data_IF_373648635075
#
_entry.id   IF_373648635075
#
_cell.length_a   1.000
_cell.length_b   1.000
_cell.length_c   1.000
_cell.angle_alpha   90.00
_cell.angle_beta   90.00
_cell.angle_gamma   90.00
#
_symmetry.space_group_name_H-M   'P 1'
#
loop_
_entity.id
_entity.type
_entity.pdbx_description
1 polymer ?
#
# COMPACT_ATOMS: atom_id res chain seq x y z
N UNK A 1 0.12 -3.16 -19.88
CA UNK A 1 0.78 -4.53 -19.33
C UNK A 1 1.24 -5.01 -20.54
N UNK A 2 1.54 -4.77 -21.58
CA UNK A 2 2.51 -5.19 -22.85
C UNK A 2 3.99 -4.91 -22.36
N UNK A 3 4.30 -3.64 -21.99
CA UNK A 3 5.45 -3.32 -21.47
C UNK A 3 6.04 -3.58 -20.40
N UNK A 4 5.40 -4.33 -19.29
CA UNK A 4 5.05 -5.33 -18.07
C UNK A 4 5.65 -6.73 -19.49
N UNK A 5 4.88 -7.13 -19.89
CA UNK A 5 5.22 -8.87 -20.55
C UNK A 5 6.14 -8.40 -20.92
N UNK A 6 6.83 -7.51 -22.05
CA UNK A 6 7.98 -7.37 -22.33
C UNK A 6 9.23 -7.07 -21.89
N UNK A 7 9.12 -6.24 -20.65
CA UNK A 7 9.65 -6.66 -19.57
C UNK A 7 10.49 -7.99 -18.87
N UNK A 8 9.09 -8.99 -18.64
CA UNK A 8 9.43 -10.51 -18.25
C UNK A 8 9.99 -11.08 -19.32
N UNK A 9 9.88 -10.90 -20.15
CA UNK A 9 10.38 -11.61 -21.19
C UNK A 9 11.88 -11.39 -21.59
N UNK A 10 12.35 -10.06 -21.41
CA UNK A 10 14.21 -9.30 -21.58
C UNK A 10 14.56 -10.33 -20.77
N UNK A 11 14.50 -9.92 -19.19
CA UNK A 11 14.88 -10.40 -18.53
C UNK A 11 15.65 -12.05 -18.50
N UNK A 12 14.53 -13.04 -18.54
CA UNK A 12 14.75 -14.18 -18.57
C UNK A 12 16.16 -14.80 -19.10
N UNK A 13 17.02 -14.18 -20.19
CA UNK A 13 18.41 -14.50 -20.80
C UNK A 13 19.31 -13.94 -19.55
N UNK A 14 18.93 -13.37 -18.16
CA UNK A 14 19.53 -13.05 -17.60
C UNK A 14 19.78 -14.38 -16.31
N UNK A 15 18.41 -14.47 -16.03
CA UNK A 15 18.26 -15.64 -15.02
C UNK A 15 18.85 -17.27 -15.85
N UNK A 16 18.72 -17.67 -17.17
CA UNK A 16 19.52 -18.55 -17.97
C UNK A 16 20.99 -18.42 -17.70
N UNK A 17 21.52 -17.33 -17.64
CA UNK A 17 23.21 -16.61 -17.16
C UNK A 17 23.46 -17.35 -15.87
N UNK A 18 23.02 -16.70 -15.05
CA UNK A 18 22.56 -16.89 -13.53
C UNK A 18 22.66 -18.35 -13.43
N UNK A 19 21.42 -19.37 -14.14
CA UNK A 19 21.84 -20.63 -13.65
C UNK A 19 22.99 -21.28 -14.46
N UNK A 20 23.32 -20.97 -15.42
CA UNK A 20 24.65 -21.28 -16.16
C UNK A 20 25.69 -20.98 -14.88
N UNK A 21 26.25 -19.49 -14.39
CA UNK A 21 26.70 -19.69 -13.74
C UNK A 21 26.84 -20.49 -12.15
N UNK A 22 25.71 -20.92 -11.85
CA UNK A 22 25.48 -21.89 -10.28
C UNK A 22 25.70 -23.05 -10.63
N UNK A 23 25.13 -23.83 -11.91
CA UNK A 23 26.12 -24.86 -12.68
C UNK A 23 27.50 -25.18 -12.49
N UNK A 24 28.09 -23.98 -12.79
CA UNK A 24 29.14 -24.20 -13.20
C UNK A 24 30.28 -23.93 -12.05
N UNK A 25 29.94 -23.21 -10.80
CA UNK A 25 30.72 -22.63 -9.57
C UNK A 25 29.31 -22.47 -8.65
N UNK A 26 28.10 -22.98 -8.63
CA UNK A 26 27.49 -23.29 -7.53
C UNK A 26 28.01 -23.78 -6.60
N UNK A 27 28.02 -23.43 -5.06
CA UNK A 27 28.43 -24.39 -3.79
C UNK A 27 26.66 -24.68 -3.05
N UNK A 28 27.20 -25.64 -2.45
CA UNK A 28 26.17 -26.62 -1.83
C UNK A 28 25.08 -25.34 -1.08
N UNK A 29 24.07 -26.05 -1.76
CA UNK A 29 22.74 -24.96 -0.91
C UNK A 29 22.60 -25.50 0.33
N UNK A 30 22.41 -24.62 1.23
CA UNK A 30 22.16 -24.37 2.65
C UNK A 30 20.99 -24.95 2.84
N UNK A 31 21.28 -26.07 3.51
CA UNK A 31 19.96 -26.76 4.23
C UNK A 31 19.43 -26.18 5.51
N UNK A 32 18.47 -25.92 5.77
CA UNK A 32 17.98 -24.94 6.86
C UNK A 32 16.91 -25.61 7.45
N UNK A 33 16.79 -26.56 8.45
CA UNK A 33 16.05 -27.02 9.37
C UNK A 33 14.83 -26.16 9.74
N UNK A 34 13.63 -26.66 9.25
CA UNK A 34 12.32 -26.19 9.61
C UNK A 34 11.86 -26.97 10.93
N UNK A 35 11.30 -25.71 11.84
CA UNK A 35 10.92 -26.56 13.09
C UNK A 35 9.25 -27.33 12.83
N UNK A 36 9.42 -28.42 12.93
CA UNK A 36 7.59 -28.44 12.55
C UNK A 36 6.22 -28.30 13.55
N UNK A 37 5.52 -27.36 13.39
CA UNK A 37 4.72 -26.36 14.43
C UNK A 37 3.14 -27.19 14.12
N UNK A 38 3.14 -28.11 13.27
CA UNK A 38 1.58 -28.64 12.99
C UNK A 38 0.94 -29.00 13.74
N UNK A 39 1.55 -29.98 15.00
CA UNK A 39 0.75 -29.89 15.94
C UNK A 39 0.53 -28.92 16.91
N UNK A 40 1.31 -27.84 16.94
CA UNK A 40 0.64 -26.25 17.58
C UNK A 40 0.01 -25.56 16.63
N UNK A 41 -0.27 -25.54 15.38
CA UNK A 41 -0.94 -24.99 14.89
C UNK A 41 -2.66 -25.50 14.70
N UNK A 42 -2.89 -27.28 15.09
CA UNK A 42 -3.73 -27.66 15.11
C UNK A 42 -4.28 -27.03 16.34
N UNK A 43 -3.37 -27.23 17.47
CA UNK A 43 -4.00 -26.63 18.96
C UNK A 43 -4.49 -25.58 19.00
N UNK A 44 -4.05 -24.16 18.36
CA UNK A 44 -4.51 -23.11 18.33
C UNK A 44 -5.56 -23.20 17.37
N UNK A 45 -5.52 -23.75 16.27
CA UNK A 45 -7.22 -23.78 15.74
C UNK A 45 -7.91 -24.72 16.30
N UNK A 46 -8.18 -25.53 16.80
CA UNK A 46 -9.31 -26.31 17.54
C UNK A 46 -9.62 -25.18 18.57
N UNK A 47 -9.14 -24.64 19.45
CA UNK A 47 -9.40 -24.05 20.52
C UNK A 47 -9.29 -22.19 20.13
N UNK A 48 -8.71 -21.65 19.13
CA UNK A 48 -9.26 -20.54 18.81
C UNK A 48 -9.77 -19.82 17.82
N UNK A 49 -10.07 -20.85 16.23
CA UNK A 49 -11.14 -20.74 15.18
C UNK A 49 -12.44 -19.96 15.57
N UNK A 50 -13.11 -20.38 16.37
CA UNK A 50 -14.67 -19.75 16.88
C UNK A 50 -14.34 -18.38 17.02
N UNK A 51 -13.19 -18.54 18.06
CA UNK A 51 -13.28 -16.81 18.95
C UNK A 51 -13.20 -15.91 17.28
N UNK A 52 -11.77 -16.07 16.46
CA UNK A 52 -10.99 -15.37 15.44
C UNK A 52 -12.36 -15.23 14.87
N UNK A 53 -12.93 -16.50 14.70
CA UNK A 53 -14.18 -16.50 13.14
C UNK A 53 -15.01 -15.35 13.71
N UNK A 54 -15.49 -14.95 15.46
CA UNK A 54 -16.41 -14.33 15.71
C UNK A 54 -15.96 -12.95 15.53
N UNK A 55 -14.87 -12.64 16.10
CA UNK A 55 -13.39 -11.59 16.14
C UNK A 55 -14.18 -10.95 15.16
N UNK A 56 -13.63 -11.67 13.68
CA UNK A 56 -13.99 -11.32 11.70
C UNK A 56 -14.96 -10.75 11.64
N UNK A 57 -16.25 -11.14 12.36
CA UNK A 57 -17.46 -10.77 12.21
C UNK A 57 -17.90 -9.39 12.07
N UNK A 58 -16.95 -8.97 13.49
CA UNK A 58 -17.17 -7.70 13.83
C UNK A 58 -16.47 -6.37 13.10
N UNK A 59 -17.50 -5.72 12.39
CA UNK A 59 -17.14 -4.88 11.12
C UNK A 59 -16.54 -3.58 11.98
N UNK A 60 -16.82 -2.95 13.07
CA UNK A 60 -15.87 -1.77 13.52
C UNK A 60 -14.48 -2.51 13.93
N UNK A 61 -13.46 -1.22 13.43
CA UNK A 61 -12.07 -2.00 13.99
C UNK A 61 -11.26 -2.23 15.31
N UNK A 62 -11.72 -0.71 16.22
CA UNK A 62 -11.67 -0.58 17.13
C UNK A 62 -12.02 -2.14 18.45
N UNK A 63 -13.39 -2.34 18.10
CA UNK A 63 -13.79 -3.24 18.75
C UNK A 63 -13.37 -4.69 18.85
N UNK A 64 -12.88 -4.91 16.83
CA UNK A 64 -12.20 -5.94 16.23
C UNK A 64 -10.97 -6.16 17.26
N UNK A 65 -10.02 -5.15 16.77
CA UNK A 65 -9.13 -5.05 17.30
C UNK A 65 -8.52 -5.44 19.00
N UNK A 66 -9.31 -5.00 19.83
CA UNK A 66 -9.24 -5.33 21.21
C UNK A 66 -9.77 -6.58 21.17
N UNK A 67 -10.57 -6.92 20.79
CA UNK A 67 -11.20 -8.68 20.57
C UNK A 67 -9.85 -9.69 20.32
N UNK A 68 -9.61 -9.25 19.17
CA UNK A 68 -8.30 -9.90 18.62
C UNK A 68 -7.13 -9.44 19.55
N UNK A 69 -7.03 -9.09 20.37
CA UNK A 69 -5.72 -8.61 21.43
C UNK A 69 -5.96 -9.53 22.38
N UNK A 70 -7.19 -9.51 23.27
CA UNK A 70 -7.77 -10.28 24.02
C UNK A 70 -7.74 -11.62 23.66
N UNK A 71 -7.77 -12.26 22.29
CA UNK A 71 -7.65 -13.56 22.13
C UNK A 71 -6.04 -14.31 21.93
N UNK A 72 -5.35 -13.17 21.32
CA UNK A 72 -3.78 -13.32 21.03
C UNK A 72 -3.32 -13.63 22.57
N UNK A 73 -4.00 -12.78 23.68
CA UNK A 73 -3.13 -12.44 25.21
C UNK A 73 -3.09 -13.94 25.60
N UNK A 74 -4.79 -14.36 25.50
CA UNK A 74 -5.50 -15.94 25.95
C UNK A 74 -4.61 -17.07 25.11
N UNK A 75 -4.33 -16.78 24.25
CA UNK A 75 -3.55 -17.67 23.48
C UNK A 75 -2.48 -17.91 23.38
N UNK A 76 -1.44 -16.83 24.21
CA UNK A 76 -0.17 -16.83 24.93
C UNK A 76 0.44 -17.26 26.09
N UNK A 77 -0.73 -17.04 27.16
CA UNK A 77 -0.90 -17.56 28.39
C UNK A 77 -1.55 -18.87 28.18
N UNK A 78 -1.99 -19.78 26.90
CA UNK A 78 -2.11 -20.72 27.34
C UNK A 78 -1.24 -21.62 27.25
N UNK A 79 -0.18 -21.65 26.69
CA UNK A 79 1.15 -22.13 26.19
C UNK A 79 2.37 -21.58 26.88
N UNK A 80 2.19 -20.68 27.82
CA UNK A 80 3.11 -20.01 28.53
C UNK A 80 3.98 -21.28 29.13
N UNK A 81 3.52 -21.90 29.73
CA UNK A 81 4.37 -23.24 30.86
C UNK A 81 4.97 -24.34 29.65
N UNK A 82 4.60 -24.50 28.39
CA UNK A 82 4.94 -25.38 27.21
C UNK A 82 6.55 -24.84 26.70
N UNK A 83 7.66 -25.25 27.45
CA UNK A 83 8.64 -25.50 26.40
C UNK A 83 9.41 -25.88 25.40
N UNK A 84 8.30 -26.27 24.70
CA UNK A 84 8.56 -26.98 23.60
C UNK A 84 8.36 -25.96 22.46
N UNK A 85 7.16 -24.21 22.65
CA UNK A 85 7.28 -23.43 21.50
C UNK A 85 7.71 -21.93 22.34
N UNK A 86 8.08 -21.42 21.37
CA UNK A 86 8.57 -19.85 21.89
C UNK A 86 7.04 -18.82 21.91
N UNK A 87 6.91 -18.01 22.42
CA UNK A 87 6.21 -16.94 22.11
C UNK A 87 5.74 -16.38 20.56
N UNK A 88 6.92 -16.82 19.91
CA UNK A 88 6.74 -16.22 18.51
C UNK A 88 6.07 -17.72 17.70
N UNK A 89 6.25 -18.55 18.06
CA UNK A 89 6.12 -20.21 17.20
C UNK A 89 4.06 -19.95 17.48
N UNK A 90 4.20 -19.59 19.07
CA UNK A 90 2.75 -19.26 19.05
C UNK A 90 2.27 -18.31 18.69
N UNK A 91 2.51 -17.05 18.35
CA UNK A 91 2.07 -16.07 17.58
C UNK A 91 1.98 -16.41 16.15
N UNK A 92 2.72 -16.79 15.81
CA UNK A 92 2.77 -16.94 14.22
C UNK A 92 1.66 -18.57 13.73
N UNK A 93 1.51 -19.33 14.89
CA UNK A 93 0.55 -20.47 14.41
C UNK A 93 -0.88 -19.79 14.46
N UNK A 94 -1.16 -18.77 15.74
CA UNK A 94 -2.75 -17.70 15.69
C UNK A 94 -2.68 -16.79 14.59
N UNK A 95 -1.54 -16.10 13.90
CA UNK A 95 -1.95 -15.72 12.38
C UNK A 95 -2.04 -16.75 11.44
N UNK A 96 -1.30 -17.22 11.31
CA UNK A 96 -1.57 -18.49 10.38
C UNK A 96 -2.85 -18.81 10.32
N UNK A 97 -3.35 -19.12 11.64
CA UNK A 97 -4.98 -19.12 11.73
C UNK A 97 -6.15 -18.31 11.09
N UNK A 98 -5.22 -16.66 11.51
CA UNK A 98 -6.32 -15.90 11.18
C UNK A 98 -6.28 -15.69 10.25
N UNK A 99 -4.91 -15.59 9.06
CA UNK A 99 -4.89 -15.57 7.47
C UNK A 99 -5.89 -16.25 6.87
N UNK A 100 -5.90 -18.04 7.36
CA UNK A 100 -6.71 -19.01 6.67
C UNK A 100 -8.41 -18.32 6.86
N UNK A 101 -8.72 -17.85 8.22
CA UNK A 101 -10.39 -17.42 8.08
C UNK A 101 -10.50 -16.49 6.77
N UNK A 102 -9.72 -15.33 7.19
CA UNK A 102 -10.12 -13.94 6.61
C UNK A 102 -9.96 -14.78 4.84
N UNK A 103 -8.89 -14.82 4.40
CA UNK A 103 -8.53 -15.32 3.20
C UNK A 103 -9.79 -16.37 2.26
N UNK A 104 -10.29 -17.60 3.61
CA UNK A 104 -11.13 -17.90 2.97
C UNK A 104 -12.86 -17.46 2.73
N UNK A 105 -12.57 -16.40 3.37
CA UNK A 105 -14.16 -15.62 3.77
C UNK A 105 -14.30 -14.66 2.02
N UNK A 106 -12.86 -14.11 2.27
CA UNK A 106 -13.26 -13.21 1.13
C UNK A 106 -12.98 -14.42 -0.44
N UNK A 107 -12.43 -15.15 -0.67
CA UNK A 107 -12.25 -16.20 -1.74
C UNK A 107 -13.90 -16.71 -1.72
N UNK A 108 -14.10 -17.51 -0.86
CA UNK A 108 -15.14 -18.28 -1.22
C UNK A 108 -16.74 -17.38 -0.82
N UNK A 109 -16.93 -16.44 -0.03
CA UNK A 109 -18.23 -15.77 0.02
C UNK A 109 -18.22 -14.12 0.11
N UNK A 110 -17.01 -13.53 -0.51
CA UNK A 110 -16.62 -12.60 -1.53
C UNK A 110 -16.95 -11.55 -0.76
N UNK A 111 -17.36 -11.58 1.15
CA UNK A 111 -17.12 -10.85 1.78
C UNK A 111 -15.90 -10.70 2.36
N UNK A 112 -15.42 -9.12 2.37
CA UNK A 112 -14.20 -8.15 3.22
C UNK A 112 -14.48 -8.05 4.78
N UNK A 113 -13.83 -8.04 5.31
CA UNK A 113 -13.67 -7.37 7.26
C UNK A 113 -14.68 -6.61 7.16
N UNK A 114 -14.42 -5.17 6.33
CA UNK A 114 -15.37 -4.27 6.91
C UNK A 114 -16.87 -4.06 5.85
N UNK A 115 -16.82 -5.84 5.05
CA UNK A 115 -18.33 -6.02 5.07
C UNK A 115 -18.42 -5.47 3.14
N UNK A 116 -17.57 -4.67 2.68
CA UNK A 116 -17.56 -4.35 1.49
C UNK A 116 -17.44 -5.21 0.42
N UNK A 117 -18.06 -5.01 -1.17
CA UNK A 117 -17.46 -5.66 -1.67
C UNK A 117 -16.06 -5.72 -2.63
N UNK A 118 -16.00 -6.48 -3.17
CA UNK A 118 -14.78 -6.98 -3.65
C UNK A 118 -14.10 -5.55 -4.49
N UNK A 119 -15.21 -4.76 -5.16
CA UNK A 119 -14.90 -3.38 -6.06
C UNK A 119 -15.10 -2.52 -5.48
N UNK A 120 -15.82 -2.49 -4.13
CA UNK A 120 -16.09 -0.91 -3.73
C UNK A 120 -15.05 -0.22 -3.03
N UNK A 121 -14.86 1.29 -3.07
CA UNK A 121 -14.06 1.89 -2.38
C UNK A 121 -14.57 2.63 -1.39
N UNK A 122 -13.96 2.39 -0.62
CA UNK A 122 -14.40 3.72 0.62
C UNK A 122 -15.18 4.66 0.74
N UNK A 123 -15.82 5.62 1.76
CA UNK A 123 -16.38 6.71 1.03
C UNK A 123 -15.08 7.67 1.28
N UNK A 124 -15.09 8.66 0.90
CA UNK A 124 -14.26 9.99 0.26
C UNK A 124 -14.77 11.39 0.80
N UNK A 125 -13.98 11.68 1.53
CA UNK A 125 -14.47 12.81 1.92
C UNK A 125 -13.08 14.42 1.22
N UNK A 126 -13.17 15.25 0.49
CA UNK A 126 -12.31 16.36 0.12
C UNK A 126 -12.81 17.29 0.85
N UNK A 127 -11.52 18.40 1.31
CA UNK A 127 -11.79 19.64 1.79
C UNK A 127 -10.72 20.38 1.31
N UNK A 128 -10.44 21.24 0.80
CA UNK A 128 -9.51 22.41 -0.29
C UNK A 128 -9.78 23.36 0.62
N UNK A 129 -8.85 24.13 0.62
CA UNK A 129 -8.43 25.68 1.12
C UNK A 129 -8.30 25.54 2.75
N UNK A 130 -8.09 24.47 3.51
CA UNK A 130 -8.05 23.92 5.04
C UNK A 130 -6.86 24.87 5.43
N UNK A 131 -5.75 25.31 4.71
CA UNK A 131 -4.57 26.03 5.75
C UNK A 131 -4.76 27.74 5.15
N UNK A 132 -5.28 28.59 5.87
CA UNK A 132 -5.54 30.42 5.41
C UNK A 132 -4.28 30.83 4.37
N UNK A 133 -2.97 30.17 5.09
CA UNK A 133 -1.81 30.95 4.95
C UNK A 133 -0.51 30.10 3.81
N UNK A 134 -1.24 29.27 3.70
CA UNK A 134 -0.87 28.34 2.49
C UNK A 134 -0.83 28.34 0.69
N UNK A 135 0.02 28.23 -0.09
CA UNK A 135 -0.35 28.24 -1.29
C UNK A 135 -1.84 27.40 -1.93
N UNK A 136 -1.54 25.95 -1.47
CA UNK A 136 -2.75 25.20 -1.65
C UNK A 136 -2.56 24.54 -0.79
N UNK A 137 -3.69 23.73 -0.18
CA UNK A 137 -4.03 23.00 1.06
C UNK A 137 -5.11 21.77 0.87
N UNK A 138 -4.63 20.51 1.28
CA UNK A 138 -6.13 19.63 0.68
C UNK A 138 -5.92 18.39 2.02
N UNK A 139 -7.57 18.81 2.84
CA UNK A 139 -7.72 17.48 3.67
C UNK A 139 -8.06 16.45 2.71
N UNK A 140 -8.14 15.19 1.82
CA UNK A 140 -8.43 14.17 1.81
C UNK A 140 -8.00 13.09 3.01
N UNK A 141 -9.20 12.29 3.24
CA UNK A 141 -10.18 11.50 3.70
C UNK A 141 -10.44 10.13 2.73
N UNK A 142 -10.27 8.98 3.17
CA UNK A 142 -11.10 7.79 2.55
C UNK A 142 -11.02 6.73 3.72
N UNK A 143 -12.43 6.58 4.20
CA UNK A 143 -12.66 5.85 5.54
C UNK A 143 -11.69 6.28 6.24
N UNK A 144 -10.68 5.42 6.89
CA UNK A 144 -10.03 5.52 8.15
C UNK A 144 -8.33 5.90 7.53
N UNK A 145 -8.64 6.43 6.34
CA UNK A 145 -7.06 6.88 6.09
C UNK A 145 -7.41 8.42 5.63
N UNK A 146 -6.20 9.22 6.68
CA UNK A 146 -6.15 10.87 5.85
C UNK A 146 -5.08 11.13 5.90
N UNK A 147 -4.64 12.18 4.78
CA UNK A 147 -3.99 13.09 4.47
C UNK A 147 -4.04 14.62 4.18
N UNK A 148 -3.36 15.56 5.67
CA UNK A 148 -3.06 17.20 5.18
C UNK A 148 -2.58 17.02 4.50
N UNK A 149 -2.54 17.46 2.54
CA UNK A 149 -1.77 18.19 2.01
C UNK A 149 -1.24 19.27 1.45
N UNK A 150 -0.22 19.88 1.93
CA UNK A 150 -0.01 21.44 1.64
C UNK A 150 0.83 21.50 0.35
N UNK A 151 0.61 22.58 -0.06
CA UNK A 151 1.70 22.96 -1.27
C UNK A 151 1.72 24.55 -0.93
N UNK A 152 3.51 24.65 -1.22
CA UNK A 152 4.13 25.86 -0.99
C UNK A 152 4.68 26.08 -2.74
N UNK A 153 4.80 27.13 -3.22
CA UNK A 153 5.14 27.65 -4.30
C UNK A 153 6.63 28.56 -4.17
N UNK A 154 7.27 28.37 -4.62
CA UNK A 154 9.21 28.99 -4.80
C UNK A 154 9.32 29.54 -5.65
N UNK A 155 10.05 30.19 -5.64
CA UNK A 155 11.20 30.46 -7.04
C UNK A 155 12.24 29.62 -7.52
N UNK A 156 12.70 29.53 -8.44
CA UNK A 156 14.05 29.18 -8.86
C UNK A 156 15.08 28.56 -8.06
N UNK A 157 15.27 29.75 -7.01
CA UNK A 157 16.69 29.43 -6.18
C UNK A 157 16.05 28.65 -5.04
N UNK A 158 14.76 28.27 -5.04
CA UNK A 158 14.28 27.13 -3.81
C UNK A 158 14.39 25.50 -4.76
N UNK A 159 14.99 25.80 -5.82
CA UNK A 159 14.88 24.48 -6.24
C UNK A 159 15.85 23.29 -5.49
N UNK A 160 15.55 21.89 -5.35
CA UNK A 160 16.34 20.72 -4.85
C UNK A 160 17.47 20.62 -5.98
N UNK A 161 18.61 20.97 -5.32
CA UNK A 161 20.14 20.71 -6.31
C UNK A 161 20.49 19.19 -5.51
N UNK A 162 20.63 18.07 -6.59
CA UNK A 162 20.80 16.90 -6.36
C UNK A 162 22.02 16.53 -7.23
N UNK A 163 23.01 16.68 -6.33
CA UNK A 163 24.64 15.91 -6.59
C UNK A 163 24.61 14.41 -6.98
N UNK A 164 24.93 13.70 -8.21
CA UNK A 164 24.74 12.34 -8.45
C UNK A 164 25.90 12.29 -9.37
N UNK A 165 26.63 10.72 -9.86
CA UNK A 165 27.69 10.65 -10.99
C UNK A 165 27.34 11.12 -11.99
N UNK A 166 26.49 11.24 -12.48
CA UNK A 166 25.74 11.75 -13.53
C UNK A 166 25.70 13.25 -13.31
N UNK A 167 26.20 14.07 -12.24
CA UNK A 167 26.20 15.72 -11.89
C UNK A 167 25.22 16.08 -11.18
N UNK A 168 25.67 17.35 -10.81
CA UNK A 168 24.30 18.53 -10.62
C UNK A 168 23.13 18.30 -11.45
N UNK A 169 22.49 17.94 -10.66
CA UNK A 169 20.68 18.38 -11.06
C UNK A 169 19.75 18.98 -10.35
N UNK A 170 18.91 19.83 -10.61
CA UNK A 170 17.77 21.00 -10.14
C UNK A 170 16.17 19.92 -10.83
N UNK A 171 16.02 19.85 -8.85
CA UNK A 171 14.54 19.05 -9.12
C UNK A 171 13.42 20.59 -8.43
N UNK A 172 12.50 21.13 -9.50
CA UNK A 172 11.92 21.85 -9.07
C UNK A 172 10.32 21.22 -8.72
N UNK A 173 10.12 19.96 -8.73
CA UNK A 173 9.16 19.45 -7.99
C UNK A 173 9.82 18.57 -6.74
N UNK A 174 8.91 18.73 -5.29
CA UNK A 174 9.39 18.15 -4.67
C UNK A 174 8.23 17.81 -3.79
N UNK A 175 8.50 16.41 -3.31
CA UNK A 175 7.12 15.72 -2.26
C UNK A 175 7.89 14.94 -1.47
N UNK A 176 7.50 15.57 -0.05
CA UNK A 176 7.79 15.03 1.66
C UNK A 176 6.17 14.32 1.83
N UNK A 177 6.90 13.13 2.05
CA UNK A 177 5.42 11.85 2.52
C UNK A 177 6.09 12.02 3.96
N UNK A 178 5.20 12.25 4.40
CA UNK A 178 5.56 12.34 6.37
C UNK A 178 4.21 10.80 6.97
N UNK A 179 5.20 9.91 7.30
CA UNK A 179 3.67 8.42 8.24
C UNK A 179 4.43 8.67 9.83
N UNK A 180 4.07 9.66 10.60
CA UNK A 180 4.47 9.65 12.02
C UNK A 180 3.76 8.41 12.77
N UNK A 181 4.61 7.81 13.67
CA UNK A 181 3.31 6.28 14.36
C UNK A 181 1.82 6.55 15.57
N UNK A 182 1.71 7.95 15.27
CA UNK A 182 0.82 8.33 15.70
C UNK A 182 -0.52 7.93 14.81
N UNK A 183 -0.33 8.07 13.46
CA UNK A 183 -0.96 7.82 12.33
C UNK A 183 -1.85 6.45 12.35
N UNK A 184 -1.17 5.55 12.77
CA UNK A 184 -1.67 3.80 13.30
C UNK A 184 -1.81 3.62 14.73
N UNK A 185 -1.59 4.86 15.73
CA UNK A 185 -1.76 4.11 17.03
C UNK A 185 -0.80 3.99 17.85
N UNK A 186 0.69 3.89 16.85
CA UNK A 186 2.04 3.58 17.69
C UNK A 186 2.80 4.80 18.15
N UNK A 187 3.61 4.47 18.84
CA UNK A 187 4.66 5.46 19.48
C UNK A 187 5.66 4.42 18.73
N UNK A 188 6.65 5.80 17.97
CA UNK A 188 7.90 5.24 17.23
C UNK A 188 9.40 6.11 17.64
N UNK A 189 10.33 6.46 16.86
CA UNK A 189 11.27 7.16 16.64
C UNK A 189 10.81 8.43 15.45
N UNK A 190 10.89 9.54 15.92
CA UNK A 190 11.02 10.79 15.05
C UNK A 190 12.25 10.74 14.33
N UNK A 191 11.83 10.88 12.46
CA UNK A 191 12.99 10.74 11.86
C UNK A 191 11.97 9.83 10.47
N UNK A 192 13.05 10.45 9.41
CA UNK A 192 12.39 9.70 7.85
C UNK A 192 13.00 8.71 7.48
N UNK A 193 12.25 7.65 7.70
CA UNK A 193 12.66 5.95 7.55
C UNK A 193 12.65 5.76 5.84
N UNK A 194 12.71 4.53 5.28
CA UNK A 194 12.71 4.07 3.86
C UNK A 194 11.39 4.12 3.40
N UNK A 195 10.13 3.99 4.57
CA UNK A 195 8.97 4.02 4.00
C UNK A 195 8.60 5.37 3.99
N UNK A 196 9.19 6.55 4.27
CA UNK A 196 8.20 7.80 3.76
C UNK A 196 9.44 8.09 2.39
N UNK A 197 10.72 7.63 2.10
CA UNK A 197 11.10 7.75 0.96
C UNK A 197 10.42 7.11 -0.30
N UNK A 198 10.27 6.10 -0.04
CA UNK A 198 9.70 5.36 -0.79
C UNK A 198 8.03 5.10 -1.55
N UNK A 199 7.35 5.90 -0.51
CA UNK A 199 6.03 6.22 -0.79
C UNK A 199 6.36 8.04 -0.97
N UNK A 200 6.68 8.90 -0.80
CA UNK A 200 7.14 10.06 -1.61
C UNK A 200 7.30 10.00 -2.73
N UNK A 201 8.32 8.85 -2.98
CA UNK A 201 8.68 8.77 -4.65
C UNK A 201 7.57 8.23 -5.35
N UNK A 202 6.91 7.55 -4.66
CA UNK A 202 6.01 6.46 -5.75
C UNK A 202 4.65 8.09 -5.79
N UNK A 203 4.13 9.22 -4.62
CA UNK A 203 3.49 9.59 -5.05
C UNK A 203 4.08 11.07 -6.18
N UNK A 204 5.19 11.58 -5.77
CA UNK A 204 6.03 12.44 -6.48
C UNK A 204 5.63 11.82 -7.89
N UNK A 205 6.43 10.59 -8.65
CA UNK A 205 5.81 10.17 -9.73
C UNK A 205 5.08 10.18 -10.71
N UNK A 206 3.68 9.64 -9.34
CA UNK A 206 2.51 9.84 -10.35
C UNK A 206 1.90 11.58 -10.74
N UNK A 207 2.81 12.18 -9.52
CA UNK A 207 2.06 14.08 -10.28
C UNK A 207 2.82 14.46 -11.11
N UNK A 208 3.88 14.04 -10.99
CA UNK A 208 5.11 14.59 -12.19
C UNK A 208 5.07 14.82 -13.51
N UNK A 209 3.85 13.57 -13.95
CA UNK A 209 4.08 13.70 -15.41
C UNK A 209 2.04 14.52 -16.02
N UNK A 210 1.13 14.89 -14.86
CA UNK A 210 0.44 15.77 -15.19
C UNK A 210 0.78 17.76 -14.78
N UNK A 211 1.62 17.31 -14.07
CA UNK A 211 2.73 18.94 -13.76
C UNK A 211 2.81 19.62 -15.28
N UNK A 212 2.61 21.05 -15.50
CA UNK A 212 2.61 21.64 -16.81
C UNK A 212 4.14 22.35 -16.70
N UNK A 213 4.35 22.78 -18.16
CA UNK A 213 6.34 22.83 -18.48
C UNK A 213 6.12 24.00 -17.03
N UNK A 214 7.32 23.93 -17.61
CA UNK A 214 8.41 25.40 -16.93
C UNK A 214 7.86 26.40 -17.41
N UNK A 215 7.84 26.93 -18.55
CA UNK A 215 7.79 28.12 -19.42
C UNK A 215 6.20 28.73 -18.95
N UNK A 216 5.23 27.43 -19.06
CA UNK A 216 3.73 27.99 -18.68
C UNK A 216 3.36 28.06 -17.20
N UNK A 217 4.25 27.98 -15.99
CA UNK A 217 4.12 27.43 -14.62
C UNK A 217 5.34 27.84 -14.03
N UNK A 218 6.11 28.89 -14.25
CA UNK A 218 7.60 28.89 -14.01
C UNK A 218 8.02 28.96 -12.41
N UNK A 219 7.22 28.11 -11.48
CA UNK A 219 7.09 27.59 -10.10
C UNK A 219 7.99 26.51 -9.63
N UNK A 220 8.68 26.78 -7.99
CA UNK A 220 8.90 25.58 -7.39
C UNK A 220 7.89 25.05 -6.97
N UNK A 221 7.66 23.58 -6.67
CA UNK A 221 6.45 23.33 -5.77
C UNK A 221 7.13 22.18 -4.89
N UNK A 222 6.80 22.42 -3.81
CA UNK A 222 6.82 21.60 -2.61
C UNK A 222 5.96 21.12 -2.33
N UNK A 223 5.35 19.92 -1.97
CA UNK A 223 4.64 19.46 -1.45
C UNK A 223 4.69 18.23 -0.11
N UNK A 224 4.05 19.14 0.80
CA UNK A 224 4.38 18.06 2.02
C UNK A 224 3.19 17.40 2.42
N UNK A 225 3.19 15.79 2.19
CA UNK A 225 1.99 15.18 2.85
C UNK A 225 2.23 14.44 4.38
N UNK A 226 1.00 14.89 5.36
CA UNK A 226 1.23 14.66 6.70
C UNK A 226 0.03 13.43 6.96
N UNK A 227 0.68 12.80 7.04
CA UNK A 227 -0.63 11.10 7.24
C UNK A 227 -1.22 11.08 8.58
N UNK A 228 -2.20 11.73 8.96
CA UNK A 228 -3.35 12.25 10.14
C UNK A 228 -3.38 10.90 10.61
N UNK A 229 -3.90 9.64 9.78
CA UNK A 229 -4.51 8.45 10.03
C UNK A 229 -4.26 7.42 9.10
N UNK A 230 -3.95 6.13 9.15
CA UNK A 230 -3.49 5.03 8.17
C UNK A 230 -4.26 3.92 8.76
N UNK A 231 -4.89 3.23 7.66
CA UNK A 231 -5.81 2.10 7.68
C UNK A 231 -5.59 1.41 5.94
N UNK A 232 -5.02 1.47 5.33
CA UNK A 232 -4.30 0.94 3.77
C UNK A 232 -4.09 2.47 3.14
N UNK A 233 -3.38 2.00 2.51
CA UNK A 233 -2.31 3.07 1.25
C UNK A 233 -2.39 4.18 1.07
N UNK A 234 -1.49 4.57 2.45
CA UNK A 234 -1.58 6.29 2.90
C UNK A 234 -0.94 6.94 1.83
N UNK A 235 0.01 6.40 0.97
CA UNK A 235 0.77 6.72 -0.53
C UNK A 235 -0.53 7.42 -1.39
N UNK A 236 -1.47 6.33 -1.87
CA UNK A 236 -2.54 6.90 -2.71
C UNK A 236 -3.40 8.29 -1.85
N UNK A 237 -3.89 8.04 -0.88
CA UNK A 237 -3.84 9.10 -0.28
C UNK A 237 -3.44 10.22 -0.72
N UNK A 238 -1.95 10.29 -0.20
CA UNK A 238 -1.01 11.48 -0.99
C UNK A 238 -1.06 12.15 -1.71
N UNK A 239 -1.10 10.92 -3.03
CA UNK A 239 -1.42 11.18 -4.56
C UNK A 239 -2.93 12.11 -4.80
N UNK A 240 -4.08 11.63 -4.18
CA UNK A 240 -4.93 12.37 -4.20
C UNK A 240 -5.20 13.84 -3.95
N UNK A 241 -4.56 13.74 -2.57
CA UNK A 241 -4.87 15.11 -1.41
C UNK A 241 -3.41 15.75 -2.17
N UNK A 242 -2.77 15.77 -3.03
CA UNK A 242 -1.26 16.43 -3.35
C UNK A 242 -2.05 16.95 -4.83
N UNK A 243 -2.88 16.31 -5.43
CA UNK A 243 -3.73 16.47 -6.69
C UNK A 243 -4.90 17.44 -6.39
N UNK A 244 -5.33 17.80 -5.14
CA UNK A 244 -6.39 18.60 -4.97
C UNK A 244 -5.45 19.98 -4.01
N UNK A 245 -4.21 19.79 -3.50
CA UNK A 245 -3.43 20.85 -3.03
C UNK A 245 -3.15 21.24 -3.97
N UNK A 246 -2.58 21.20 -5.61
CA UNK A 246 -1.55 21.41 -7.02
C UNK A 246 -3.11 22.28 -6.96
N UNK A 247 -4.15 21.90 -7.74
CA UNK A 247 -5.18 22.91 -7.97
C UNK A 247 -6.06 23.59 -7.10
N UNK A 248 -5.71 23.46 -5.69
CA UNK A 248 -6.10 24.67 -5.28
C UNK A 248 -5.70 25.74 -4.89
N UNK A 249 -4.24 25.76 -5.46
CA UNK A 249 -3.03 26.76 -5.36
C UNK A 249 -3.15 26.77 -6.91
N UNK A 250 -3.80 26.68 -7.77
CA UNK A 250 -4.11 27.67 -9.51
C UNK A 250 -2.99 26.42 -10.62
N UNK A 251 -2.68 25.58 -9.45
CA UNK A 251 -1.84 24.93 -10.65
C UNK A 251 -2.22 24.31 -11.89
N UNK A 252 -2.20 25.05 -13.19
CA UNK A 252 -2.88 24.46 -14.32
C UNK A 252 -2.03 22.82 -14.78
N UNK A 253 -3.13 21.94 -13.85
CA UNK A 253 -1.93 21.12 -14.11
C UNK A 253 -2.82 20.25 -15.57
N UNK A 254 -1.97 19.26 -16.19
CA UNK A 254 -2.57 18.69 -17.65
C UNK A 254 -3.81 17.92 -17.25
N UNK A 255 -3.91 17.52 -16.28
CA UNK A 255 -5.04 16.61 -15.69
C UNK A 255 -4.99 16.29 -13.97
N UNK A 256 -6.21 15.56 -13.75
CA UNK A 256 -6.19 15.61 -11.84
C UNK A 256 -5.49 14.05 -11.77
N UNK A 257 -4.93 13.66 -10.84
CA UNK A 257 -4.37 12.62 -10.56
C UNK A 257 -5.11 11.97 -9.78
N UNK A 258 -5.34 10.53 -9.66
CA UNK A 258 -6.00 9.82 -8.36
C UNK A 258 -5.35 8.69 -8.43
N UNK A 259 -4.82 7.73 -7.10
CA UNK A 259 -4.42 6.74 -6.61
C UNK A 259 -5.53 5.33 -5.93
N UNK A 260 -4.89 4.54 -6.98
CA UNK A 260 -6.06 3.36 -5.89
C UNK A 260 -4.70 1.88 -5.54
N UNK A 261 -5.24 1.60 -4.17
CA UNK A 261 -4.83 -0.10 -4.02
C UNK A 261 -5.12 -1.07 -4.42
N UNK A 262 -4.94 -2.05 -4.92
CA UNK A 262 -5.44 -3.02 -5.22
C UNK A 262 -5.08 -4.41 -4.21
N UNK A 263 -5.24 -5.28 -3.99
CA UNK A 263 -4.90 -6.62 -3.46
C UNK A 263 -5.06 -7.90 -4.42
N UNK A 264 -4.66 -8.76 -3.83
CA UNK A 264 -4.75 -9.84 -3.88
C UNK A 264 -4.66 -11.38 -2.90
N UNK A 265 -5.54 -12.44 -3.10
CA UNK A 265 -5.67 -13.25 -2.31
C UNK A 265 -5.79 -14.38 -3.17
N UNK A 266 -5.04 -15.21 -3.06
CA UNK A 266 -4.81 -16.50 -4.42
C UNK A 266 -4.95 -17.86 -3.51
N UNK A 267 -5.63 -18.64 -3.52
CA UNK A 267 -5.05 -20.02 -3.14
C UNK A 267 -5.20 -20.96 -3.96
N UNK A 268 -4.27 -21.68 -4.55
CA UNK A 268 -4.13 -22.47 -5.85
C UNK A 268 -4.76 -22.11 -7.38
N UNK A 269 -6.04 -22.47 -8.18
CA UNK A 269 -6.20 -21.57 -8.94
C UNK A 269 -6.85 -20.44 -8.69
N UNK A 270 -8.29 -20.39 -7.32
CA UNK A 270 -8.54 -19.33 -7.04
C UNK A 270 -8.30 -18.27 -6.40
N UNK A 271 -8.73 -16.89 -7.50
CA UNK A 271 -8.09 -15.95 -6.60
C UNK A 271 -9.07 -14.81 -6.53
N UNK A 272 -9.23 -14.02 -6.23
CA UNK A 272 -9.62 -12.75 -5.91
C UNK A 272 -9.40 -11.46 -5.60
N UNK A 273 -9.66 -10.29 -6.14
CA UNK A 273 -8.70 -9.04 -6.16
C UNK A 273 -9.36 -7.97 -5.49
N UNK A 274 -9.11 -7.69 -4.45
CA UNK A 274 -9.86 -6.49 -3.82
C UNK A 274 -9.21 -5.10 -4.04
N UNK A 275 -9.94 -4.23 -4.38
CA UNK A 275 -10.37 -2.70 -4.54
C UNK A 275 -9.98 -2.08 -3.53
N UNK A 276 -9.23 -0.63 -2.97
CA UNK A 276 -9.08 -0.22 -1.77
C UNK A 276 -8.92 -0.96 -0.90
N UNK A 277 -7.92 -1.85 -0.37
CA UNK A 277 -7.30 -2.48 0.16
C UNK A 277 -7.30 -1.77 1.71
N UNK A 278 -7.70 -2.77 2.61
CA UNK A 278 -7.36 -2.46 4.35
C UNK A 278 -5.75 -2.58 4.62
N UNK A 279 -5.19 -1.93 5.42
CA UNK A 279 -3.79 -2.47 6.10
C UNK A 279 -4.08 -3.54 6.33
N UNK A 280 -4.93 -4.80 7.26
CA UNK A 280 -4.91 -5.83 7.56
C UNK A 280 -5.24 -6.82 6.28
N UNK A 281 -6.00 -6.31 5.13
CA UNK A 281 -5.92 -7.19 4.00
C UNK A 281 -4.95 -6.78 3.17
N UNK A 282 -4.34 -5.67 3.27
CA UNK A 282 -2.80 -5.59 2.99
C UNK A 282 -1.73 -7.01 2.90
N UNK A 283 -1.77 -6.67 4.98
CA UNK A 283 -0.78 -7.73 5.52
C UNK A 283 -0.92 -9.26 5.01
N UNK A 284 -2.42 -9.74 5.01
CA UNK A 284 -2.19 -11.10 4.97
C UNK A 284 -2.61 -11.14 3.01
N UNK A 285 -2.10 -10.45 1.93
CA UNK A 285 -2.62 -10.52 0.90
C UNK A 285 -1.91 -11.47 0.33
N UNK A 286 -1.46 -11.74 -0.75
CA UNK A 286 -0.79 -11.89 -1.93
C UNK A 286 0.39 -10.72 -2.83
N UNK A 287 -0.60 -9.66 -2.40
CA UNK A 287 -0.12 -8.43 -3.68
C UNK A 287 -0.51 -7.35 -3.08
N UNK A 288 0.72 -6.22 -3.28
CA UNK A 288 -0.02 -4.76 -2.90
C UNK A 288 0.36 -4.04 -4.35
N UNK A 289 -0.69 -3.73 -4.90
CA UNK A 289 -0.44 -3.09 -6.50
C UNK A 289 -1.28 -2.06 -5.83
N UNK A 290 -0.46 -0.69 -6.42
CA UNK A 290 -0.64 0.42 -6.25
C UNK A 290 -0.57 0.97 -8.01
N UNK A 291 -1.53 1.77 -8.09
CA UNK A 291 -2.08 2.52 -9.27
C UNK A 291 -2.50 3.83 -9.45
N UNK A 292 -1.74 4.92 -9.77
CA UNK A 292 -1.80 6.09 -10.17
C UNK A 292 -2.27 6.52 -11.46
N UNK A 293 -3.17 7.61 -11.95
CA UNK A 293 -3.01 8.25 -13.18
C UNK A 293 -4.21 8.97 -13.19
N UNK A 294 -4.32 9.61 -14.18
CA UNK A 294 -5.80 10.70 -14.59
C UNK A 294 -6.76 9.74 -15.72
N UNK A 295 -7.70 10.19 -15.97
CA UNK A 295 -8.45 9.22 -16.47
C UNK A 295 -8.07 8.93 -18.32
N UNK A 296 -7.49 9.16 -18.68
CA UNK A 296 -6.76 9.08 -19.44
C UNK A 296 -5.52 7.75 -19.67
N UNK A 297 -5.33 7.53 -18.45
CA UNK A 297 -3.99 6.63 -18.87
C UNK A 297 -3.15 6.75 -17.10
N UNK A 298 -2.41 5.98 -16.82
CA UNK A 298 -1.29 5.62 -15.79
C UNK A 298 -0.07 6.50 -15.54
N UNK A 299 -0.23 7.09 -15.06
CA UNK A 299 1.18 7.77 -14.21
C UNK A 299 2.25 7.20 -13.39
N UNK A 300 1.71 6.52 -12.77
CA UNK A 300 2.79 5.46 -12.10
C UNK A 300 2.04 4.47 -11.30
N UNK A 301 2.75 3.01 -11.53
CA UNK A 301 2.19 1.75 -10.77
C UNK A 301 3.70 1.09 -10.02
N UNK A 302 3.04 0.69 -9.00
CA UNK A 302 4.02 0.03 -7.76
C UNK A 302 3.37 -1.29 -7.52
N UNK A 303 4.10 -2.82 -7.75
CA UNK A 303 3.59 -3.65 -7.22
C UNK A 303 4.76 -4.60 -6.67
N UNK A 304 4.40 -5.39 -5.49
CA UNK A 304 4.91 -5.75 -4.47
C UNK A 304 3.83 -7.48 -4.28
N UNK A 305 4.61 -8.66 -4.58
CA UNK A 305 4.42 -9.63 -4.53
C UNK A 305 4.98 -10.77 -3.79
N UNK A 306 4.25 -11.10 -2.54
CA UNK A 306 4.49 -11.86 -1.62
C UNK A 306 4.41 -13.00 -1.41
N UNK A 307 3.92 -14.31 -3.31
CA UNK A 307 3.97 -15.05 -3.50
C UNK A 307 5.03 -15.47 -4.69
N UNK A 308 5.01 -16.31 -5.06
CA UNK A 308 6.28 -16.85 -6.30
C UNK A 308 5.77 -16.21 -7.61
N UNK A 309 5.03 -16.07 -7.64
CA UNK A 309 4.73 -15.28 -9.20
C UNK A 309 2.95 -15.19 -8.99
N UNK A 310 2.35 -14.01 -10.17
CA UNK A 310 1.31 -14.06 -10.54
C UNK A 310 0.84 -14.01 -11.95
N UNK A 311 -0.03 -14.28 -12.71
CA UNK A 311 -0.48 -14.56 -14.09
C UNK A 311 -0.70 -13.24 -14.59
N UNK A 312 -0.63 -12.92 -15.73
CA UNK A 312 -1.02 -12.00 -16.73
C UNK A 312 -2.63 -11.81 -16.63
N UNK A 313 -3.37 -12.57 -16.74
CA UNK A 313 -4.97 -12.22 -16.17
C UNK A 313 -5.31 -11.79 -14.98
N UNK A 314 -4.43 -11.93 -13.65
CA UNK A 314 -4.55 -11.17 -12.74
C UNK A 314 -4.41 -10.36 -12.71
N UNK A 315 -2.83 -9.94 -13.26
CA UNK A 315 -2.54 -8.09 -13.71
C UNK A 315 -3.46 -7.38 -14.29
N UNK A 316 -4.15 -7.97 -15.44
CA UNK A 316 -5.41 -7.57 -16.39
C UNK A 316 -6.49 -7.42 -15.47
N UNK A 317 -6.91 -8.36 -14.88
CA UNK A 317 -8.29 -7.96 -14.11
C UNK A 317 -8.16 -6.50 -12.87
N UNK A 318 -6.72 -6.61 -12.39
CA UNK A 318 -6.60 -5.61 -10.91
C UNK A 318 -6.26 -4.33 -11.73
N UNK A 319 -5.91 -4.30 -13.16
CA UNK A 319 -5.31 -3.05 -14.00
C UNK A 319 -6.77 -2.84 -14.45
N UNK A 320 -7.73 -3.46 -14.57
CA UNK A 320 -8.95 -2.69 -15.12
C UNK A 320 -10.12 -2.20 -13.77
N UNK A 321 -9.94 -3.19 -12.87
CA UNK A 321 -10.61 -2.32 -11.76
C UNK A 321 -9.87 -1.52 -11.12
N UNK A 322 -8.72 -1.19 -11.00
CA UNK A 322 -8.00 0.09 -10.42
C UNK A 322 -8.38 1.45 -11.30
N UNK A 323 -8.67 0.62 -13.05
CA UNK A 323 -9.28 1.93 -13.89
C UNK A 323 -10.58 2.84 -13.19
N UNK A 324 -11.33 1.88 -13.33
CA UNK A 324 -12.70 1.75 -12.37
C UNK A 324 -12.61 2.25 -11.33
N UNK A 325 -11.85 1.92 -9.95
CA UNK A 325 -11.74 2.65 -8.82
C UNK A 325 -11.01 4.28 -8.93
N UNK A 326 -10.08 4.33 -9.60
CA UNK A 326 -9.88 5.61 -10.25
C UNK A 326 -10.35 6.88 -10.60
N UNK A 327 -11.08 6.10 -11.38
CA UNK A 327 -12.41 7.16 -12.49
C UNK A 327 -13.44 7.71 -11.41
N UNK A 328 -13.69 6.52 -10.46
CA UNK A 328 -14.40 6.86 -9.09
C UNK A 328 -14.15 7.53 -8.37
N UNK A 329 -12.74 7.48 -7.91
CA UNK A 329 -11.98 8.64 -7.02
C UNK A 329 -12.12 10.26 -7.85
N UNK A 330 -11.63 9.90 -9.28
CA UNK A 330 -11.03 11.94 -9.85
C UNK A 330 -12.70 12.68 -10.03
N UNK A 331 -13.94 11.47 -9.81
CA UNK A 331 -15.13 11.94 -10.11
C UNK A 331 -15.57 12.71 -8.35
N UNK A 332 -14.47 12.62 -7.49
CA UNK A 332 -15.05 13.29 -6.33
C UNK A 332 -13.96 14.32 -5.67
N UNK A 333 -12.57 13.76 -6.76
CA UNK A 333 -11.40 14.79 -6.28
C UNK A 333 -11.02 16.00 -7.37
N UNK A 334 -12.24 16.61 -8.10
CA UNK A 334 -11.87 17.63 -9.36
C UNK A 334 -12.22 18.58 -8.57
N UNK A 335 -11.73 19.88 -8.88
CA UNK A 335 -11.89 21.44 -8.71
C UNK A 335 -12.63 22.15 -9.48
#
# INVERSE_FOLDING_TARGET
>A
LDAVKFGHEKFVPVIEAIEALVKDCGKEQWVVEKKDLSELEKKVSDTFKADLTAAFAIRDKQERSTLLGQITTKCKDMFKEDEAYSDLDVSMMLKKVEKKIVRTDILKNKSRIDGRSLSDVRQIDCQVGVLPRTHGSALFTRGETQALVVLTLGTSEDEQRVESLDGLKRNRFMLHYNFPPFSVGETGRIGTGRREIGHGKLAWRALNASLPEQEAFPYTYRVVSEITESNGSSSMASVCGASLALMDAGVPMKAPVAGIAMGLIKEGDDFSVPSDTLGYEDHLGDMDFKVAGTADGITSLQMDIKITGITFEIMEQALAQAKDGRIHILSLIHI
#
